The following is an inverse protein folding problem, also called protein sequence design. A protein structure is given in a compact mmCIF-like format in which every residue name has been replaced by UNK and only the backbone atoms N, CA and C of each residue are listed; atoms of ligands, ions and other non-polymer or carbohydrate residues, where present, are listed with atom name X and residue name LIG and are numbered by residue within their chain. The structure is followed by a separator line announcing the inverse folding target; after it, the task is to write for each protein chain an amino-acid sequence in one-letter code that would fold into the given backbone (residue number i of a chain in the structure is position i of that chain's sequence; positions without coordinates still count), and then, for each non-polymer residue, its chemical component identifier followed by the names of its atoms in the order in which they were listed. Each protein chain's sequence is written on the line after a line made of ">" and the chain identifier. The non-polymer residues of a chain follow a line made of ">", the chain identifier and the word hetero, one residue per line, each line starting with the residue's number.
data_IF_859593873926
#
_entry.id   IF_859593873926
#
_cell.length_a   1.000
_cell.length_b   1.000
_cell.length_c   1.000
_cell.angle_alpha   90.00
_cell.angle_beta   90.00
_cell.angle_gamma   90.00
#
_symmetry.space_group_name_H-M   'P 1'
#
loop_
_entity.id
_entity.type
_entity.pdbx_description
1 polymer ?
#
# COMPACT_ATOMS: atom_id res chain seq x y z
N UNK A 1 -3.81 -25.45 -25.64
CA UNK A 1 -2.93 -24.45 -24.67
C UNK A 1 -3.79 -23.32 -23.82
N UNK A 2 -4.12 -22.87 -22.61
CA UNK A 2 -4.28 -21.59 -22.28
C UNK A 2 -3.06 -20.60 -22.50
N UNK A 3 -3.44 -19.44 -22.85
CA UNK A 3 -2.38 -18.26 -22.37
C UNK A 3 -1.72 -17.91 -21.14
N UNK A 4 -0.60 -17.27 -21.31
CA UNK A 4 0.07 -17.09 -19.63
C UNK A 4 -0.67 -16.28 -19.62
N UNK A 5 -1.01 -15.87 -17.79
CA UNK A 5 -1.64 -14.92 -17.52
C UNK A 5 -0.91 -13.27 -17.74
N UNK A 6 -1.53 -12.75 -18.21
CA UNK A 6 -1.18 -11.29 -18.26
C UNK A 6 -0.59 -10.81 -17.63
N UNK A 7 0.78 -10.70 -17.71
CA UNK A 7 1.46 -9.82 -16.34
C UNK A 7 1.37 -8.57 -16.09
N UNK A 8 0.27 -7.80 -17.01
CA UNK A 8 -0.75 -6.78 -16.52
C UNK A 8 -2.10 -6.65 -16.10
N UNK A 9 -2.47 -8.21 -15.72
CA UNK A 9 -3.50 -8.74 -14.96
C UNK A 9 -3.84 -8.66 -13.15
N UNK A 10 -2.25 -8.46 -12.42
CA UNK A 10 -2.00 -8.55 -11.40
C UNK A 10 -2.64 -7.38 -10.76
N UNK A 11 -4.05 -7.17 -9.78
CA UNK A 11 -4.47 -5.88 -9.11
C UNK A 11 -3.23 -6.09 -7.75
N UNK A 12 -3.02 -4.62 -7.64
CA UNK A 12 -2.64 -4.08 -6.43
C UNK A 12 -2.70 -4.72 -5.02
N UNK A 13 -2.23 -5.23 -4.61
CA UNK A 13 -2.62 -6.01 -3.21
C UNK A 13 -2.35 -5.09 -1.94
N UNK A 14 -2.73 -5.13 -0.59
CA UNK A 14 -2.60 -3.81 0.28
C UNK A 14 -2.57 -5.25 1.16
N UNK A 15 -1.94 -4.75 2.21
CA UNK A 15 -2.23 -5.87 3.68
C UNK A 15 -1.66 -4.72 4.70
N UNK A 16 -2.63 -4.73 6.12
CA UNK A 16 -2.11 -4.07 6.94
C UNK A 16 -2.52 -4.84 8.27
N UNK A 17 -1.24 -4.57 9.14
CA UNK A 17 -1.33 -5.26 10.17
C UNK A 17 -0.56 -4.81 11.07
N UNK A 18 -1.07 -4.77 12.55
CA UNK A 18 -0.49 -4.01 14.20
C UNK A 18 0.14 -4.67 14.27
N UNK A 19 1.30 -4.10 14.99
CA UNK A 19 2.42 -4.65 15.69
C UNK A 19 3.11 -3.92 16.67
N UNK A 20 3.66 -4.31 17.70
CA UNK A 20 3.98 -3.74 18.92
C UNK A 20 4.92 -2.37 18.66
N UNK A 21 5.04 -2.22 17.53
CA UNK A 21 6.17 -1.22 16.67
C UNK A 21 5.34 -0.29 15.58
N UNK A 22 4.17 -0.37 15.36
CA UNK A 22 2.89 0.50 15.01
C UNK A 22 2.51 -0.06 13.82
N UNK A 23 2.27 0.09 12.70
CA UNK A 23 0.88 -0.32 11.83
C UNK A 23 2.26 -0.89 10.59
N UNK A 24 2.72 -2.19 10.41
CA UNK A 24 3.12 -2.50 9.16
C UNK A 24 1.82 -2.61 7.97
N UNK A 25 2.46 -2.07 6.91
CA UNK A 25 1.59 -1.81 5.72
C UNK A 25 2.72 -2.86 4.27
N UNK A 26 2.08 -3.89 4.10
CA UNK A 26 2.98 -4.65 3.15
C UNK A 26 1.90 -3.94 1.52
N UNK A 27 2.87 -3.82 0.54
CA UNK A 27 2.05 -3.71 -1.33
C UNK A 27 2.29 -4.06 -2.29
N UNK A 28 2.02 -4.40 -3.64
CA UNK A 28 2.53 -4.41 -4.65
C UNK A 28 2.55 -3.34 -5.30
N UNK A 29 3.34 -3.04 -6.48
CA UNK A 29 3.08 -1.60 -6.95
C UNK A 29 3.67 -0.36 -6.14
N UNK A 30 3.04 1.03 -6.00
CA UNK A 30 3.32 1.97 -6.13
C UNK A 30 2.39 1.90 -4.45
N UNK A 31 2.79 2.79 -2.65
CA UNK A 31 2.09 2.88 -2.06
C UNK A 31 1.54 4.42 -2.18
N UNK A 32 -0.04 4.28 -2.24
CA UNK A 32 -0.16 6.40 -2.03
C UNK A 32 -0.49 6.42 -0.50
N UNK A 33 -0.53 7.44 0.03
CA UNK A 33 -1.53 7.49 1.34
C UNK A 33 -2.35 8.99 1.16
N UNK A 34 -2.72 9.22 1.88
CA UNK A 34 -3.94 10.67 2.39
C UNK A 34 -4.15 10.75 3.88
N UNK A 35 -4.79 11.71 3.82
CA UNK A 35 -5.50 12.06 5.07
C UNK A 35 -6.92 12.06 5.10
N UNK A 36 -7.92 12.00 4.05
CA UNK A 36 -9.03 11.74 4.07
C UNK A 36 -9.19 11.40 2.28
N UNK A 37 -10.28 10.11 2.81
CA UNK A 37 -10.45 9.48 1.59
C UNK A 37 -10.58 10.25 -0.02
N UNK A 38 -11.15 11.57 0.23
CA UNK A 38 -11.52 12.29 -1.05
C UNK A 38 -10.29 13.53 -0.73
N UNK A 39 -8.98 13.38 0.22
CA UNK A 39 -7.97 13.91 0.13
C UNK A 39 -6.74 13.94 -1.21
N UNK A 40 -5.90 14.76 -1.77
CA UNK A 40 -4.57 14.33 -2.51
C UNK A 40 -3.92 12.94 -2.01
N UNK A 41 -3.94 12.61 -2.94
CA UNK A 41 -3.15 10.61 -2.76
C UNK A 41 -1.67 11.38 -2.76
N UNK A 42 -0.60 10.71 -2.47
CA UNK A 42 0.71 10.87 -2.63
C UNK A 42 1.12 9.89 -2.63
N UNK A 43 2.20 9.42 -3.76
CA UNK A 43 2.98 8.78 -3.25
C UNK A 43 4.68 8.18 -2.24
N UNK A 44 4.21 7.70 -1.63
CA UNK A 44 4.93 7.43 -0.41
C UNK A 44 5.94 5.67 -0.48
N UNK A 45 5.97 5.06 -1.51
CA UNK A 45 6.79 4.59 -1.31
C UNK A 45 6.54 3.22 -2.56
N UNK A 46 7.62 2.25 -3.06
CA UNK A 46 7.78 1.77 -4.42
C UNK A 46 7.26 0.22 -3.61
N UNK A 47 7.52 -0.70 -4.95
CA UNK A 47 7.33 -1.94 -4.35
C UNK A 47 8.15 -2.61 -3.60
N UNK A 48 9.77 -2.23 -3.80
CA UNK A 48 10.76 -2.84 -3.31
C UNK A 48 10.92 -2.27 -1.72
N UNK A 49 10.26 -1.82 -1.54
CA UNK A 49 10.23 -1.05 -0.11
C UNK A 49 9.76 -1.66 0.57
N UNK A 50 8.60 -2.51 0.18
CA UNK A 50 7.98 -2.96 0.98
C UNK A 50 7.93 -4.29 1.96
N UNK A 51 7.57 -4.45 3.13
CA UNK A 51 6.64 -4.03 3.93
C UNK A 51 7.36 -3.07 4.91
N UNK A 52 6.70 -1.80 4.64
CA UNK A 52 7.03 -0.62 5.97
C UNK A 52 6.55 -0.50 6.75
N UNK A 53 6.71 -0.28 8.11
CA UNK A 53 6.03 0.12 9.59
C UNK A 53 6.06 1.55 9.61
N UNK A 54 4.49 1.91 9.68
CA UNK A 54 4.52 3.47 10.16
C UNK A 54 3.92 3.65 11.83
N UNK A 55 4.64 4.78 12.03
CA UNK A 55 4.11 4.78 13.83
C UNK A 55 2.72 5.60 13.91
N UNK A 56 2.15 5.09 15.04
CA UNK A 56 0.73 5.61 14.96
C UNK A 56 1.16 6.78 15.92
N UNK A 57 0.31 7.71 15.19
CA UNK A 57 0.55 9.44 15.93
C UNK A 57 -0.67 9.72 16.45
N UNK A 58 -1.50 8.78 16.34
CA UNK A 58 -2.96 9.42 16.57
C UNK A 58 -3.67 9.86 15.55
N UNK A 59 -3.13 10.12 13.96
CA UNK A 59 -3.71 10.56 13.15
C UNK A 59 -4.40 9.70 12.23
N UNK A 60 -5.44 9.48 11.79
CA UNK A 60 -6.07 8.62 10.28
C UNK A 60 -5.39 8.99 9.81
N UNK A 61 -5.16 7.93 8.83
CA UNK A 61 -3.78 7.81 7.52
C UNK A 61 -4.83 6.76 6.44
N UNK A 62 -4.84 6.91 5.18
CA UNK A 62 -5.96 6.09 4.26
C UNK A 62 -4.51 5.49 3.62
N UNK A 63 -4.75 4.30 2.92
CA UNK A 63 -3.00 3.60 2.29
C UNK A 63 -4.44 2.96 0.91
N UNK A 64 -3.49 3.33 0.27
CA UNK A 64 -4.06 2.03 -1.38
C UNK A 64 -2.78 2.11 -2.16
N UNK A 65 -2.67 0.76 -3.01
CA UNK A 65 -1.92 0.12 -4.08
C UNK A 65 -2.23 0.52 -4.85
N UNK A 66 -1.31 1.17 -5.96
CA UNK A 66 -1.19 1.21 -7.06
C UNK A 66 -0.33 0.48 -8.34
N UNK A 67 -0.18 1.03 -9.49
CA UNK A 67 0.41 0.40 -10.49
C UNK A 67 1.20 1.80 -10.34
#
# INVERSE_FOLDING_TARGET
>A
SALPPDPNTERPTLSITSTAGGVSVSWTGNLQAAETLQGQWQNIGAANQSPMTFQTTGRMRFFRATR
#
